data_IF_948091140899
#
_entry.id   IF_948091140899
#
_cell.length_a   1.000
_cell.length_b   1.000
_cell.length_c   1.000
_cell.angle_alpha   90.00
_cell.angle_beta   90.00
_cell.angle_gamma   90.00
#
_symmetry.space_group_name_H-M   'P 1'
#
loop_
_entity.id
_entity.type
_entity.pdbx_description
1 polymer ?
#
# COMPACT_ATOMS: atom_id res chain seq x y z
N UNK A 1 2.04 14.37 -11.30
CA UNK A 1 1.32 12.98 -12.11
C UNK A 1 2.59 11.41 -12.35
N UNK A 2 1.79 10.72 -11.09
CA UNK A 2 2.78 9.46 -12.02
C UNK A 2 2.55 8.86 -13.41
N UNK A 3 3.34 8.59 -13.89
CA UNK A 3 2.55 7.96 -15.40
C UNK A 3 1.96 6.75 -15.12
N UNK A 4 0.64 6.60 -15.93
CA UNK A 4 0.12 5.49 -15.33
C UNK A 4 0.77 4.16 -15.73
N UNK A 5 0.88 3.36 -15.37
CA UNK A 5 1.53 2.31 -15.03
C UNK A 5 1.00 1.21 -16.30
N UNK A 6 1.75 0.48 -17.18
CA UNK A 6 1.25 -0.33 -17.74
C UNK A 6 0.63 -1.24 -17.48
N UNK A 7 -0.68 -1.69 -17.40
CA UNK A 7 -1.38 -3.11 -16.51
C UNK A 7 -1.30 -3.99 -17.61
N UNK A 8 0.25 -4.40 -17.50
CA UNK A 8 0.58 -5.70 -18.39
C UNK A 8 -0.35 -7.24 -17.49
N UNK A 9 -0.17 -7.07 -16.52
CA UNK A 9 -0.60 -8.40 -15.76
C UNK A 9 -2.00 -8.40 -15.55
N UNK A 10 -2.28 -7.07 -15.56
CA UNK A 10 -3.77 -6.92 -15.48
C UNK A 10 -4.54 -7.27 -16.87
N UNK A 11 -4.05 -6.35 -18.16
CA UNK A 11 -4.25 -7.46 -19.53
C UNK A 11 -4.42 -8.41 -19.45
N UNK A 12 -3.39 -9.24 -18.95
CA UNK A 12 -2.78 -10.99 -19.31
C UNK A 12 -3.83 -11.85 -18.89
N UNK A 13 -4.04 -11.25 -17.29
CA UNK A 13 -4.87 -12.24 -16.56
C UNK A 13 -5.93 -11.19 -16.23
N UNK A 14 -6.91 -11.04 -17.19
CA UNK A 14 -8.11 -10.41 -16.80
C UNK A 14 -9.11 -11.28 -16.38
N UNK A 15 -9.77 -10.63 -15.20
CA UNK A 15 -10.66 -11.51 -14.76
C UNK A 15 -12.43 -10.82 -15.14
N UNK A 16 -13.57 -12.05 -15.37
CA UNK A 16 -14.73 -11.35 -16.00
C UNK A 16 -15.29 -10.08 -15.08
N UNK A 17 -15.36 -10.37 -13.90
CA UNK A 17 -15.66 -9.58 -12.60
C UNK A 17 -15.27 -7.98 -12.67
N UNK A 18 -13.80 -7.88 -13.49
CA UNK A 18 -13.01 -6.12 -13.46
C UNK A 18 -13.77 -4.93 -13.82
N UNK A 19 -14.89 -5.77 -14.80
CA UNK A 19 -15.22 -4.39 -15.72
C UNK A 19 -16.75 -4.34 -14.76
N UNK A 20 -17.18 -5.19 -13.67
CA UNK A 20 -18.11 -4.82 -12.89
C UNK A 20 -17.80 -3.54 -11.75
N UNK A 21 -16.47 -3.52 -11.18
CA UNK A 21 -15.69 -2.47 -10.34
C UNK A 21 -15.23 -1.52 -11.16
N UNK A 22 -15.28 -0.11 -10.21
CA UNK A 22 -14.53 1.20 -9.98
C UNK A 22 -14.08 1.28 -9.10
N UNK A 23 -12.96 1.60 -8.81
CA UNK A 23 -12.25 2.45 -7.74
C UNK A 23 -11.93 4.43 -8.37
N UNK A 24 -12.63 5.33 -7.30
CA UNK A 24 -12.50 6.55 -7.82
C UNK A 24 -11.26 6.92 -6.24
N UNK A 25 -10.34 6.98 -7.07
CA UNK A 25 -9.14 7.41 -6.22
C UNK A 25 -9.74 8.98 -5.48
N UNK A 26 -10.10 9.67 -5.78
CA UNK A 26 -10.15 11.01 -4.97
C UNK A 26 -11.62 10.82 -4.09
N UNK A 27 -12.05 9.93 -3.80
CA UNK A 27 -13.36 9.35 -2.75
C UNK A 27 -12.93 8.44 -2.29
N UNK A 28 -11.96 7.64 -2.75
CA UNK A 28 -11.03 6.65 -1.97
C UNK A 28 -12.56 5.58 -2.32
N UNK A 29 -13.10 5.69 -3.05
CA UNK A 29 -14.51 4.90 -3.08
C UNK A 29 -14.24 3.61 -4.01
N UNK A 30 -14.98 2.41 -3.96
CA UNK A 30 -15.26 1.21 -5.06
C UNK A 30 -16.52 1.59 -5.27
N UNK A 31 -17.56 1.60 -6.59
CA UNK A 31 -18.36 1.31 -7.38
C UNK A 31 -18.57 0.11 -8.06
N UNK A 32 -19.61 -0.88 -7.21
CA UNK A 32 -20.12 -1.92 -8.20
C UNK A 32 -21.05 -1.75 -9.23
N UNK A 33 -20.44 -1.59 -10.41
CA UNK A 33 -21.50 -1.04 -11.62
C UNK A 33 -22.79 -1.52 -12.03
N UNK A 34 -23.08 -2.93 -11.41
CA UNK A 34 -24.01 -3.75 -11.50
C UNK A 34 -24.74 -3.70 -10.23
N UNK A 35 -24.65 -2.82 -9.08
CA UNK A 35 -25.65 -2.10 -8.34
C UNK A 35 -25.13 -1.16 -7.94
N UNK A 36 -24.85 0.30 -8.61
CA UNK A 36 -24.23 1.40 -8.15
C UNK A 36 -24.98 2.31 -7.39
N UNK A 37 -26.30 1.76 -7.03
CA UNK A 37 -26.84 2.33 -5.82
C UNK A 37 -26.54 1.66 -4.32
N UNK A 38 -25.91 0.42 -4.72
CA UNK A 38 -25.59 -0.44 -2.82
C UNK A 38 -23.90 -0.05 -2.65
N UNK A 39 -24.54 0.77 -1.07
CA UNK A 39 -22.63 0.87 -1.13
C UNK A 39 -21.93 -0.10 -0.21
N UNK A 40 -20.98 -0.38 -0.74
CA UNK A 40 -19.84 -1.19 -0.63
C UNK A 40 -18.99 -0.58 0.46
N UNK A 41 -18.73 -1.48 1.28
CA UNK A 41 -17.78 -0.83 2.73
C UNK A 41 -16.27 -1.22 2.24
N UNK A 42 -14.76 -0.60 2.36
CA UNK A 42 -13.99 -0.74 1.79
C UNK A 42 -13.42 -1.77 2.91
N UNK A 43 -12.37 -2.89 2.93
CA UNK A 43 -11.59 -3.85 3.66
C UNK A 43 -11.55 -2.78 5.31
N UNK A 44 -10.34 -1.97 4.52
CA UNK A 44 -9.66 -1.48 5.39
C UNK A 44 -11.01 -0.17 6.79
N UNK A 45 -11.69 -0.02 6.05
CA UNK A 45 -13.03 1.00 6.38
C UNK A 45 -13.37 -0.16 7.49
N UNK A 46 -14.17 -1.28 7.04
CA UNK A 46 -14.57 -2.72 7.84
C UNK A 46 -14.05 -2.86 8.77
N UNK A 47 -12.00 -3.62 8.84
CA UNK A 47 -11.29 -3.68 9.77
C UNK A 47 -11.39 -2.80 10.92
N UNK A 48 -11.32 -1.40 9.90
CA UNK A 48 -11.12 -0.33 11.57
C UNK A 48 -12.45 -0.05 12.39
N UNK A 49 -13.82 -0.49 11.85
CA UNK A 49 -14.78 -0.83 12.50
C UNK A 49 -14.87 -1.87 13.77
N UNK A 50 -13.55 -2.83 13.47
CA UNK A 50 -13.41 -3.23 14.87
C UNK A 50 -12.53 -3.23 15.64
N UNK A 51 -12.11 -1.49 16.04
CA UNK A 51 -10.69 -1.26 16.56
C UNK A 51 -11.17 -0.21 17.34
N UNK A 52 -10.98 0.27 18.67
CA UNK A 52 -11.26 1.46 18.89
C UNK A 52 -10.14 2.63 18.22
N UNK A 53 -10.99 4.02 17.86
CA UNK A 53 -10.29 4.58 17.02
C UNK A 53 -9.24 5.58 17.89
N UNK A 54 -7.86 6.07 16.84
CA UNK A 54 -6.94 6.37 17.90
C UNK A 54 -7.17 7.97 17.86
N UNK A 55 -7.64 7.99 19.61
CA UNK A 55 -7.43 10.07 20.47
C UNK A 55 -6.34 10.01 20.67
N UNK A 56 -5.37 11.32 19.76
CA UNK A 56 -4.58 11.64 20.08
C UNK A 56 -4.16 12.51 21.06
N UNK A 57 -5.54 12.98 21.37
CA UNK A 57 -5.33 14.01 22.82
C UNK A 57 -5.48 13.27 24.09
N UNK A 58 -6.26 11.90 23.98
CA UNK A 58 -6.26 11.43 25.31
C UNK A 58 -5.21 10.16 25.24
N UNK A 59 -4.53 10.10 24.30
CA UNK A 59 -2.98 9.09 24.53
C UNK A 59 -2.07 9.80 25.03
N UNK A 60 -2.26 10.80 24.63
CA UNK A 60 -0.89 12.49 24.74
C UNK A 60 -1.12 12.86 26.45
N UNK A 61 -2.31 12.67 27.07
CA UNK A 61 -2.82 12.80 27.97
C UNK A 61 -2.49 11.86 28.99
N UNK A 62 -2.97 10.73 28.49
CA UNK A 62 -2.56 9.81 29.37
C UNK A 62 -1.24 9.54 29.33
N UNK A 63 -0.52 9.63 28.45
CA UNK A 63 1.65 9.33 28.33
C UNK A 63 1.93 10.27 29.13
N UNK A 64 1.53 11.69 29.44
CA UNK A 64 2.25 13.12 30.00
C UNK A 64 1.67 12.59 31.46
N UNK A 65 1.01 11.79 31.92
CA UNK A 65 0.24 12.03 33.25
C UNK A 65 1.40 10.24 34.26
N UNK A 66 1.89 9.36 33.00
CA UNK A 66 2.72 8.35 33.28
C UNK A 66 3.47 8.40 34.24
N UNK A 67 4.00 7.46 34.71
CA UNK A 67 5.33 7.16 36.11
C UNK A 67 6.28 7.37 34.45
N UNK A 68 6.32 7.12 33.80
CA UNK A 68 7.07 6.92 32.14
C UNK A 68 7.43 8.71 31.64
N UNK A 69 7.27 9.26 32.18
CA UNK A 69 6.85 10.83 31.75
C UNK A 69 7.59 12.15 32.79
N UNK A 70 9.07 11.80 32.43
CA UNK A 70 10.31 12.18 32.94
C UNK A 70 11.53 12.12 31.61
N UNK A 71 12.38 12.69 32.62
CA UNK A 71 13.89 12.94 31.26
C UNK A 71 14.29 11.69 30.75
N UNK A 72 14.55 12.03 29.50
CA UNK A 72 15.07 10.41 28.79
C UNK A 72 13.73 9.88 27.68
N UNK A 73 12.47 10.07 28.48
CA UNK A 73 11.31 10.01 27.55
C UNK A 73 11.19 10.76 26.06
N UNK A 74 11.03 9.73 25.08
CA UNK A 74 11.12 10.46 23.49
C UNK A 74 10.48 11.88 23.42
N UNK A 75 9.67 12.31 24.09
CA UNK A 75 8.51 13.38 23.91
C UNK A 75 8.87 14.16 25.60
N UNK A 76 9.90 13.74 26.08
CA UNK A 76 9.85 14.97 27.35
C UNK A 76 10.27 16.50 26.77
N UNK A 77 9.81 17.22 27.96
CA UNK A 77 9.93 18.39 27.00
C UNK A 77 9.11 19.31 25.94
N UNK A 78 8.50 17.91 25.46
CA UNK A 78 7.75 18.63 24.26
C UNK A 78 6.04 19.44 24.88
N UNK A 79 4.83 19.95 24.19
CA UNK A 79 3.59 20.28 24.63
C UNK A 79 3.18 19.52 23.67
N UNK A 80 2.01 19.15 23.87
CA UNK A 80 0.84 18.17 23.25
C UNK A 80 1.20 18.42 21.37
N UNK A 81 0.47 20.06 21.46
CA UNK A 81 0.40 20.12 19.82
C UNK A 81 1.74 19.47 19.34
N UNK A 82 2.68 20.06 19.76
CA UNK A 82 3.95 19.38 19.04
C UNK A 82 4.20 18.19 18.98
N UNK A 83 3.82 17.10 19.76
CA UNK A 83 3.67 15.92 19.71
C UNK A 83 2.84 15.60 18.57
N UNK A 84 1.59 16.39 18.53
CA UNK A 84 0.91 15.67 17.55
C UNK A 84 0.74 16.22 16.20
N UNK A 85 2.09 17.39 16.02
CA UNK A 85 2.70 17.88 14.55
C UNK A 85 3.52 16.48 14.42
N UNK A 86 4.84 16.15 14.97
CA UNK A 86 5.32 15.31 15.03
C UNK A 86 4.82 13.57 14.11
N UNK A 87 3.71 13.77 15.36
CA UNK A 87 3.01 11.70 14.56
C UNK A 87 2.20 12.40 13.29
N UNK A 88 1.72 13.48 13.10
CA UNK A 88 0.87 13.96 11.92
C UNK A 88 2.02 13.60 11.12
N UNK A 89 3.36 14.42 10.83
CA UNK A 89 4.48 14.78 9.95
C UNK A 89 5.19 13.05 9.45
N UNK A 90 5.57 12.22 10.95
CA UNK A 90 5.51 10.93 10.74
C UNK A 90 4.59 9.87 9.66
N UNK A 91 3.39 10.07 9.84
CA UNK A 91 2.20 9.32 9.16
C UNK A 91 2.37 10.25 7.75
N UNK A 92 2.47 11.18 7.83
CA UNK A 92 2.29 11.57 6.24
C UNK A 92 3.56 11.25 5.60
N UNK A 93 4.89 11.33 5.96
CA UNK A 93 6.04 10.34 5.65
C UNK A 93 6.23 8.97 5.20
N UNK A 94 5.54 8.98 5.82
CA UNK A 94 5.18 7.18 6.12
C UNK A 94 4.48 6.91 4.87
N UNK A 95 3.06 7.33 5.09
CA UNK A 95 2.36 6.94 3.90
C UNK A 95 2.83 7.21 2.50
N UNK A 96 3.51 8.69 2.31
CA UNK A 96 3.95 8.72 1.33
C UNK A 96 5.11 7.66 1.03
N UNK A 97 6.48 7.61 1.48
CA UNK A 97 6.68 6.31 1.18
C UNK A 97 6.21 5.22 1.09
N UNK A 98 5.37 4.54 1.93
CA UNK A 98 4.56 3.43 1.36
C UNK A 98 4.49 3.52 -0.29
N UNK A 99 3.34 4.41 -0.77
CA UNK A 99 2.92 4.78 -1.76
C UNK A 99 3.96 4.49 -3.20
N UNK A 100 5.22 5.11 -2.58
CA UNK A 100 6.26 5.24 -3.36
C UNK A 100 6.94 3.30 -3.79
N UNK A 101 6.89 2.99 -2.21
CA UNK A 101 7.37 1.58 -2.82
C UNK A 101 6.28 0.70 -3.58
N UNK A 102 4.85 1.27 -3.27
CA UNK A 102 3.70 0.34 -4.10
C UNK A 102 4.24 0.55 -5.38
N UNK A 103 3.73 1.76 -5.76
CA UNK A 103 4.57 2.08 -7.02
C UNK A 103 5.02 1.69 -7.67
N UNK A 104 6.70 1.44 -7.04
CA UNK A 104 8.26 0.52 -7.28
C UNK A 104 8.18 -0.84 -7.44
N UNK A 105 7.11 -1.97 -6.45
CA UNK A 105 6.50 -2.84 -6.44
C UNK A 105 5.92 -2.89 -7.75
N UNK A 106 4.97 -2.64 -8.27
CA UNK A 106 3.88 -2.32 -8.90
C UNK A 106 4.70 -2.51 -10.92
N UNK A 107 5.81 -0.96 -10.66
CA UNK A 107 6.55 -1.11 -11.68
C UNK A 107 7.22 -2.36 -11.99
N UNK A 108 8.07 -2.72 -11.13
CA UNK A 108 9.01 -4.06 -11.27
C UNK A 108 8.34 -5.47 -11.56
N UNK A 109 6.96 -5.73 -11.35
CA UNK A 109 6.38 -7.15 -11.60
C UNK A 109 5.54 -7.09 -12.94
N UNK A 110 5.00 -5.58 -13.07
CA UNK A 110 4.71 -5.06 -14.79
C UNK A 110 6.25 -5.14 -15.76
N UNK A 111 7.55 -5.25 -15.60
CA UNK A 111 8.42 -4.70 -16.28
C UNK A 111 8.46 -5.73 -17.30
N UNK A 112 8.67 -5.70 -18.32
CA UNK A 112 9.00 -6.27 -19.74
C UNK A 112 7.77 -7.68 -19.97
N UNK A 113 6.68 -7.84 -19.91
CA UNK A 113 6.57 -8.73 -20.21
C UNK A 113 5.24 -9.30 -21.25
N UNK A 114 5.32 -8.71 -22.45
CA UNK A 114 4.59 -8.62 -23.55
C UNK A 114 4.37 -9.96 -23.64
N UNK A 115 4.56 -11.13 -23.62
CA UNK A 115 4.32 -12.40 -23.69
C UNK A 115 4.11 -13.57 -22.99
N UNK A 116 5.31 -14.12 -22.00
CA UNK A 116 5.22 -14.82 -21.26
C UNK A 116 5.24 -14.25 -19.53
N UNK A 117 4.28 -14.63 -18.67
CA UNK A 117 4.91 -14.32 -17.46
C UNK A 117 6.15 -14.50 -17.17
N UNK A 118 6.73 -13.29 -16.42
CA UNK A 118 8.42 -14.12 -15.84
C UNK A 118 8.27 -14.44 -14.47
N UNK A 119 9.10 -15.35 -13.97
CA UNK A 119 9.45 -15.69 -12.89
C UNK A 119 9.95 -14.66 -12.04
N UNK A 120 9.85 -15.06 -10.26
CA UNK A 120 10.81 -13.95 -9.57
C UNK A 120 12.20 -13.64 -9.87
N UNK A 121 12.61 -15.29 -10.72
CA UNK A 121 14.06 -15.86 -10.87
C UNK A 121 14.44 -14.38 -11.78
N UNK A 122 13.69 -14.45 -13.12
CA UNK A 122 13.85 -13.33 -14.28
C UNK A 122 14.04 -12.57 -13.73
N UNK A 123 12.71 -11.99 -13.23
CA UNK A 123 12.49 -10.50 -13.00
C UNK A 123 13.80 -9.74 -12.24
N UNK A 124 14.27 -10.61 -11.41
CA UNK A 124 15.34 -10.49 -10.49
C UNK A 124 16.65 -10.01 -11.77
N UNK A 125 16.58 -10.88 -12.51
CA UNK A 125 17.77 -10.80 -13.35
C UNK A 125 17.81 -9.77 -14.49
N UNK A 126 16.58 -9.57 -15.23
CA UNK A 126 16.24 -8.40 -15.77
C UNK A 126 16.26 -7.39 -14.46
N UNK A 127 16.27 -6.84 -13.12
CA UNK A 127 16.60 -5.79 -12.33
C UNK A 127 18.02 -5.67 -12.29
N UNK A 128 18.71 -6.43 -12.18
CA UNK A 128 19.99 -6.53 -12.53
C UNK A 128 20.75 -5.92 -13.40
N UNK A 129 20.34 -6.22 -14.54
CA UNK A 129 21.27 -6.41 -15.95
C UNK A 129 20.53 -4.79 -16.37
N UNK A 130 19.23 -4.43 -15.97
CA UNK A 130 19.20 -2.98 -16.47
C UNK A 130 19.98 -2.02 -15.78
N UNK A 131 20.45 -1.67 -16.40
CA UNK A 131 21.18 -0.30 -15.84
C UNK A 131 20.09 1.22 -15.33
N UNK A 132 18.77 1.06 -16.27
CA UNK A 132 18.29 1.90 -16.30
C UNK A 132 17.22 1.91 -15.36
N UNK A 133 17.10 1.13 -14.26
CA UNK A 133 16.80 0.92 -13.39
C UNK A 133 17.73 1.21 -12.05
N UNK A 134 18.26 2.33 -12.18
CA UNK A 134 18.69 2.83 -11.01
C UNK A 134 17.62 3.56 -10.20
N UNK A 135 16.94 2.43 -8.92
CA UNK A 135 16.42 2.82 -7.91
C UNK A 135 17.11 2.96 -7.54
N UNK A 136 17.74 3.96 -7.00
CA UNK A 136 18.49 4.63 -5.79
C UNK A 136 17.60 4.27 -4.25
N UNK A 137 16.84 3.34 -4.43
CA UNK A 137 16.18 3.56 -3.29
C UNK A 137 17.40 2.44 -2.41
N UNK A 138 16.90 3.34 -1.34
CA UNK A 138 17.86 3.29 -0.33
C UNK A 138 16.62 3.00 0.57
N UNK A 139 15.58 2.64 0.78
CA UNK A 139 14.38 2.36 1.08
C UNK A 139 14.66 1.04 1.44
N UNK A 140 14.81 0.71 3.76
CA UNK A 140 14.84 -0.94 3.65
C UNK A 140 14.28 -1.52 3.00
N UNK A 141 12.47 -1.10 2.89
CA UNK A 141 11.59 -2.17 2.67
C UNK A 141 11.85 -2.32 1.27
N UNK A 142 12.16 -1.83 0.40
CA UNK A 142 12.89 -1.93 -1.33
C UNK A 142 13.76 -3.19 -1.13
N UNK A 143 14.70 -3.01 -0.35
CA UNK A 143 15.49 -3.78 0.20
C UNK A 143 14.90 -5.68 0.46
N UNK A 144 14.12 -5.73 1.50
CA UNK A 144 12.90 -6.30 2.05
C UNK A 144 12.25 -7.38 0.80
N UNK A 145 11.79 -6.42 -0.18
CA UNK A 145 11.30 -6.87 -1.39
C UNK A 145 12.02 -7.69 -2.19
N UNK A 146 13.03 -7.07 -2.65
CA UNK A 146 14.36 -7.54 -3.46
C UNK A 146 14.49 -8.74 -2.54
N UNK A 147 14.76 -9.24 -1.61
CA UNK A 147 15.01 -10.46 -0.83
C UNK A 147 14.14 -11.50 -1.00
N UNK A 148 12.75 -10.97 -0.56
CA UNK A 148 11.63 -11.62 -0.95
C UNK A 148 11.90 -12.44 -2.30
N UNK A 149 12.20 -11.20 -3.31
CA UNK A 149 11.89 -11.84 -4.92
C UNK A 149 13.60 -12.83 -5.51
N UNK A 150 14.31 -12.89 -4.39
CA UNK A 150 15.52 -13.48 -4.34
C UNK A 150 15.21 -14.87 -3.69
N UNK A 151 14.54 -14.83 -2.33
CA UNK A 151 14.31 -16.06 -1.52
C UNK A 151 13.43 -17.16 -2.60
N UNK A 152 12.41 -16.40 -3.05
CA UNK A 152 11.19 -16.98 -3.73
C UNK A 152 11.27 -17.30 -5.44
N UNK A 153 12.25 -17.75 -5.75
CA UNK A 153 12.66 -17.37 -7.23
C UNK A 153 11.69 -18.03 -8.63
N UNK A 154 10.71 -18.85 -7.82
CA UNK A 154 9.36 -19.91 -8.39
C UNK A 154 8.33 -19.23 -8.65
N UNK A 155 7.82 -18.10 -7.40
CA UNK A 155 6.97 -17.53 -7.99
C UNK A 155 6.48 -16.74 -9.00
N UNK A 156 5.58 -16.25 -9.85
CA UNK A 156 5.29 -15.43 -10.54
C UNK A 156 4.12 -14.57 -10.34
N UNK A 157 4.41 -13.83 -10.54
CA UNK A 157 3.63 -12.31 -10.23
C UNK A 157 2.28 -12.39 -11.14
N UNK A 158 0.72 -12.43 -10.58
CA UNK A 158 -0.49 -12.36 -11.48
C UNK A 158 -0.25 -11.39 -11.49
N UNK A 159 -0.90 -10.72 -10.74
CA UNK A 159 -1.83 -9.40 -10.94
C UNK A 159 -0.92 -8.63 -9.67
N UNK A 160 -1.01 -7.22 -10.60
CA UNK A 160 -0.83 -5.96 -9.03
C UNK A 160 -2.09 -4.57 -9.07
N UNK A 161 -2.59 -4.48 -7.74
CA UNK A 161 -3.71 -3.06 -7.55
C UNK A 161 -4.71 -4.11 -7.89
N UNK A 162 -5.18 -5.32 -7.72
CA UNK A 162 -6.08 -6.04 -8.25
C UNK A 162 -7.47 -5.34 -7.47
N UNK A 163 -8.42 -4.98 -7.76
CA UNK A 163 -9.64 -4.47 -7.27
C UNK A 163 -10.47 -5.77 -7.25
N UNK A 164 -11.24 -5.93 -6.20
CA UNK A 164 -12.09 -7.44 -5.50
C UNK A 164 -13.37 -6.76 -4.75
N UNK A 165 -13.99 -7.28 -5.13
CA UNK A 165 -15.64 -7.39 -4.20
C UNK A 165 -16.07 -8.50 -3.51
N UNK A 166 -17.30 -8.68 -2.67
CA UNK A 166 -17.98 -9.91 -2.05
C UNK A 166 -19.64 -8.94 -2.16
N UNK A 167 -20.22 -9.82 -2.92
CA UNK A 167 -21.67 -10.00 -3.00
C UNK A 167 -22.79 -9.60 -2.12
N UNK A 168 -22.48 -10.90 -1.04
CA UNK A 168 -23.37 -11.23 -0.27
C UNK A 168 -23.06 -10.10 1.28
N UNK A 169 -21.37 -9.59 1.39
CA UNK A 169 -21.18 -9.25 2.45
C UNK A 169 -20.80 -7.77 2.09
N UNK A 170 -21.13 -7.43 0.88
CA UNK A 170 -20.80 -5.99 0.68
C UNK A 170 -19.64 -5.30 0.72
N UNK A 171 -18.47 -5.48 1.02
CA UNK A 171 -16.70 -5.70 1.07
C UNK A 171 -16.49 -5.52 -0.27
N UNK A 172 -15.28 -4.48 -0.38
CA UNK A 172 -14.49 -4.41 -1.85
C UNK A 172 -13.88 -3.97 -0.91
N UNK A 173 -12.33 -4.26 -2.32
CA UNK A 173 -10.68 -3.11 -2.10
C UNK A 173 -9.87 -4.15 -2.53
N UNK A 174 -8.70 -3.29 -2.55
CA UNK A 174 -6.95 -3.99 -3.70
C UNK A 174 -6.16 -4.03 -2.57
#
# INVERSE_FOLDING_TARGET
MKPTLYPVLSSRNSHPRDKDIQFFEEDHKYVILTEPNVKYTSVTTWNHSHFPKFEADSIIDNMMKSKSWKEGHKYWGLNPEQIKSQWNNNRDSVAGAGTDLHYEIECFNNNNSLQNGYTNKELYEIYWSDNHLTHDSKAIEWQYFINFVRDNPHLKPFRTEWTVYHDDVKISGS
#
